data_IF_412292863645
#
_entry.id   IF_412292863645
#
_cell.length_a   1.000
_cell.length_b   1.000
_cell.length_c   1.000
_cell.angle_alpha   90.00
_cell.angle_beta   90.00
_cell.angle_gamma   90.00
#
_symmetry.space_group_name_H-M   'P 1'
#
loop_
_entity.id
_entity.type
_entity.pdbx_description
1 polymer ?
#
# COMPACT_ATOMS: atom_id res chain seq x y z
N UNK A 1 6.02 11.48 12.51
CA UNK A 1 5.97 10.86 11.00
C UNK A 1 6.15 11.96 10.03
N UNK A 2 6.88 11.26 9.20
CA UNK A 2 7.03 11.88 7.86
C UNK A 2 6.96 11.38 6.95
N UNK A 3 6.13 12.27 5.64
CA UNK A 3 5.35 11.69 4.50
C UNK A 3 6.60 10.35 3.70
N UNK A 4 7.47 10.98 3.63
CA UNK A 4 9.18 10.01 3.61
C UNK A 4 9.29 8.25 3.94
N UNK A 5 8.05 8.31 5.13
CA UNK A 5 7.78 6.74 5.40
C UNK A 5 6.76 6.18 5.32
N UNK A 6 6.08 6.63 4.20
CA UNK A 6 4.90 6.16 3.67
C UNK A 6 4.96 6.05 1.45
N UNK A 7 5.45 4.43 1.58
CA UNK A 7 4.92 4.59 0.03
C UNK A 7 4.20 3.44 -0.37
N UNK A 8 4.01 3.84 -1.95
CA UNK A 8 3.08 3.20 -2.51
C UNK A 8 3.16 1.64 -2.92
N UNK A 9 2.13 0.74 -3.04
CA UNK A 9 2.59 -1.01 -3.34
C UNK A 9 2.50 -1.32 -4.41
N UNK A 10 1.32 -0.04 -5.04
CA UNK A 10 0.60 -0.75 -6.99
C UNK A 10 1.69 -1.21 -7.41
N UNK A 11 2.42 -0.09 -7.77
CA UNK A 11 3.66 -0.64 -8.68
C UNK A 11 4.31 -2.52 -8.77
N UNK A 12 4.27 -2.41 -7.29
CA UNK A 12 5.12 -3.97 -6.94
C UNK A 12 4.17 -4.81 -7.25
N UNK A 13 2.88 -4.68 -6.83
CA UNK A 13 1.96 -5.52 -7.03
C UNK A 13 1.36 -5.95 -8.40
N UNK A 14 1.07 -4.61 -9.36
CA UNK A 14 1.10 -5.03 -10.62
C UNK A 14 2.26 -6.03 -11.32
N UNK A 15 3.21 -5.74 -10.48
CA UNK A 15 4.24 -6.46 -11.14
C UNK A 15 4.49 -7.64 -10.78
N UNK A 16 4.21 -8.29 -9.80
CA UNK A 16 3.44 -9.82 -9.39
C UNK A 16 3.21 -10.18 -9.66
N UNK A 17 1.40 -9.63 -10.26
CA UNK A 17 0.83 -10.82 -10.96
C UNK A 17 0.65 -11.90 -11.70
N UNK A 18 2.03 -11.20 -12.65
CA UNK A 18 2.73 -12.32 -14.07
C UNK A 18 3.58 -13.12 -13.86
N UNK A 19 3.87 -13.20 -12.51
CA UNK A 19 4.84 -14.49 -12.12
C UNK A 19 4.32 -15.80 -11.31
N UNK A 20 4.65 -16.83 -12.26
CA UNK A 20 3.74 -17.95 -11.96
C UNK A 20 5.30 -18.91 -11.06
N UNK A 21 6.23 -18.51 -11.25
CA UNK A 21 7.88 -19.25 -10.89
C UNK A 21 8.52 -18.79 -10.55
N UNK A 22 9.66 -19.16 -9.43
CA UNK A 22 10.40 -18.18 -8.58
C UNK A 22 11.54 -18.27 -9.24
N UNK A 23 13.02 -18.11 -8.67
CA UNK A 23 14.38 -18.44 -9.22
C UNK A 23 14.26 -19.39 -9.31
N UNK A 24 13.93 -20.50 -8.78
CA UNK A 24 14.77 -21.64 -8.89
C UNK A 24 13.48 -22.44 -9.52
N UNK A 25 12.90 -21.53 -10.24
CA UNK A 25 11.32 -22.60 -11.58
C UNK A 25 10.43 -23.52 -10.42
N UNK A 26 10.44 -22.98 -9.08
CA UNK A 26 9.52 -23.48 -8.42
C UNK A 26 8.56 -23.15 -8.63
N UNK A 27 7.15 -23.59 -8.58
CA UNK A 27 5.61 -22.84 -8.85
C UNK A 27 5.49 -21.95 -7.23
N UNK A 28 5.06 -20.68 -7.81
CA UNK A 28 4.71 -19.67 -6.37
C UNK A 28 3.14 -19.57 -6.82
N UNK A 29 2.65 -20.44 -5.53
CA UNK A 29 0.95 -20.31 -5.60
C UNK A 29 1.00 -18.84 -4.47
N UNK A 30 0.35 -17.65 -4.89
CA UNK A 30 -0.10 -16.45 -4.65
C UNK A 30 -1.19 -16.50 -3.25
N UNK A 31 -1.87 -17.32 -3.47
CA UNK A 31 -3.07 -17.40 -2.16
C UNK A 31 -2.56 -18.35 -1.28
N UNK A 32 -1.46 -18.98 -0.86
CA UNK A 32 -1.09 -19.72 0.13
C UNK A 32 -0.18 -18.91 0.95
N UNK A 33 0.54 -17.90 0.69
CA UNK A 33 1.42 -16.63 1.33
C UNK A 33 0.75 -16.26 1.92
N UNK A 34 1.92 -15.94 3.50
CA UNK A 34 1.58 -15.77 4.40
C UNK A 34 2.43 -14.96 5.04
N UNK A 35 3.82 -14.63 4.35
CA UNK A 35 4.51 -13.37 4.94
C UNK A 35 5.10 -13.47 3.08
N UNK A 36 5.52 -11.81 3.52
CA UNK A 36 6.13 -11.26 2.28
C UNK A 36 6.99 -10.17 2.70
N UNK A 37 8.01 -10.34 2.55
CA UNK A 37 9.55 -9.48 3.05
C UNK A 37 9.67 -8.65 1.71
N UNK A 38 10.25 -7.41 2.13
CA UNK A 38 11.12 -6.60 0.70
C UNK A 38 11.99 -6.04 1.12
N UNK A 39 13.28 -6.43 0.65
CA UNK A 39 14.46 -5.96 1.06
C UNK A 39 14.67 -4.48 0.38
N UNK A 40 15.15 -3.44 0.88
CA UNK A 40 15.77 -2.30 0.26
C UNK A 40 17.06 -2.32 -0.44
N UNK A 41 17.88 -3.15 0.30
CA UNK A 41 18.82 -3.88 -0.52
C UNK A 41 19.21 -4.73 -1.72
N UNK A 42 17.75 -5.18 -2.04
CA UNK A 42 17.21 -6.49 -3.26
C UNK A 42 16.22 -5.95 -3.78
N UNK A 43 16.28 -5.06 -4.25
CA UNK A 43 15.14 -4.51 -4.84
C UNK A 43 13.74 -5.08 -5.85
N UNK A 44 14.58 -5.61 -6.84
CA UNK A 44 13.99 -6.63 -7.47
C UNK A 44 13.20 -7.96 -6.98
N UNK A 45 13.67 -8.16 -5.93
CA UNK A 45 13.59 -9.55 -4.69
C UNK A 45 12.35 -9.63 -3.74
N UNK A 46 11.46 -10.22 -4.40
CA UNK A 46 10.36 -10.31 -3.10
C UNK A 46 10.81 -11.83 -2.42
N UNK A 47 10.84 -11.72 -1.43
CA UNK A 47 10.88 -13.40 -0.38
C UNK A 47 9.86 -13.15 0.35
N UNK A 48 9.37 -15.05 -0.28
CA UNK A 48 7.62 -14.89 0.79
C UNK A 48 8.07 -16.32 1.46
N UNK A 49 7.12 -16.58 1.98
CA UNK A 49 6.81 -17.83 3.05
C UNK A 49 5.33 -18.23 2.69
N UNK A 50 5.53 -19.38 2.49
CA UNK A 50 4.06 -20.37 2.28
C UNK A 50 3.41 -20.57 4.16
N UNK A 51 4.84 -21.02 4.80
CA UNK A 51 4.45 -21.59 6.08
C UNK A 51 5.54 -20.88 7.03
N UNK A 52 5.81 -21.08 8.49
CA UNK A 52 6.45 -20.21 9.59
C UNK A 52 7.98 -21.44 9.58
N UNK A 53 8.29 -22.81 8.53
CA UNK A 53 9.74 -23.84 9.31
C UNK A 53 10.24 -23.30 8.42
N UNK A 54 9.95 -23.07 7.17
CA UNK A 54 10.38 -23.42 5.68
C UNK A 54 10.94 -21.71 5.59
N UNK A 55 12.19 -22.01 4.66
CA UNK A 55 13.26 -20.89 4.04
C UNK A 55 12.55 -19.93 3.35
N UNK A 56 12.27 -18.31 3.13
CA UNK A 56 11.58 -17.70 2.44
C UNK A 56 12.20 -18.13 0.75
N UNK A 57 11.06 -18.26 0.37
CA UNK A 57 11.08 -18.25 -1.42
C UNK A 57 11.05 -16.85 -2.21
N UNK A 58 12.53 -16.62 -3.28
CA UNK A 58 12.77 -15.45 -3.71
C UNK A 58 12.74 -15.44 -5.34
N UNK A 59 11.66 -14.66 -5.17
CA UNK A 59 11.21 -14.09 -6.33
C UNK A 59 11.51 -13.24 -6.99
N UNK A 60 12.21 -13.36 -7.87
CA UNK A 60 12.77 -11.79 -9.31
C UNK A 60 11.64 -11.43 -9.57
N UNK A 61 11.33 -9.63 -9.60
CA UNK A 61 10.28 -9.43 -10.40
C UNK A 61 10.80 -8.46 -11.14
N UNK A 62 11.82 -8.34 -11.88
CA UNK A 62 12.87 -7.79 -12.55
C UNK A 62 12.38 -7.77 -14.14
N UNK A 63 11.71 -7.02 -15.41
CA UNK A 63 11.55 -7.33 -16.12
C UNK A 63 12.25 -7.51 -17.06
N UNK A 64 11.81 -8.84 -17.62
CA UNK A 64 12.62 -9.41 -19.16
C UNK A 64 12.89 -8.86 -19.95
N UNK A 65 13.41 -9.02 -20.77
CA UNK A 65 14.22 -8.34 -21.98
C UNK A 65 13.21 -8.58 -23.01
N UNK A 66 12.67 -7.52 -24.19
CA UNK A 66 11.96 -6.87 -24.93
C UNK A 66 10.70 -5.58 -24.83
N UNK A 67 10.70 -5.18 -23.31
CA UNK A 67 9.52 -4.57 -23.18
C UNK A 67 10.38 -3.04 -23.13
N UNK A 68 10.02 -2.06 -23.97
CA UNK A 68 10.64 -0.37 -24.18
C UNK A 68 11.04 0.06 -22.78
N UNK A 69 12.41 0.21 -22.78
CA UNK A 69 12.89 0.72 -21.41
C UNK A 69 13.18 1.67 -21.22
N UNK A 70 12.00 2.62 -20.76
CA UNK A 70 11.97 3.60 -20.34
C UNK A 70 11.80 3.77 -18.51
N UNK A 71 12.35 2.08 -17.89
CA UNK A 71 13.08 1.57 -16.85
C UNK A 71 14.49 1.10 -16.52
N UNK A 72 15.65 1.59 -17.59
CA UNK A 72 16.15 0.71 -17.60
C UNK A 72 17.70 1.75 -16.64
N UNK A 73 17.29 2.65 -15.53
CA UNK A 73 18.20 3.20 -14.45
C UNK A 73 17.01 2.92 -13.11
N UNK A 74 17.69 1.63 -12.91
CA UNK A 74 17.19 1.48 -11.37
C UNK A 74 17.55 2.28 -10.64
N UNK A 75 16.54 2.96 -9.87
CA UNK A 75 16.25 3.34 -8.53
C UNK A 75 14.57 2.24 -8.25
N UNK A 76 15.39 1.79 -7.27
CA UNK A 76 13.91 1.25 -6.40
C UNK A 76 12.68 2.05 -5.45
N UNK A 77 13.85 3.20 -5.04
CA UNK A 77 13.31 3.96 -4.99
C UNK A 77 12.65 4.59 -5.79
N UNK A 78 12.72 5.00 -7.07
CA UNK A 78 11.81 5.53 -7.92
C UNK A 78 10.14 4.78 -8.05
N UNK A 79 10.40 3.22 -7.72
CA UNK A 79 9.37 2.37 -7.88
C UNK A 79 8.41 2.42 -6.37
N UNK A 80 9.20 3.20 -5.47
CA UNK A 80 8.32 2.92 -4.44
C UNK A 80 8.33 4.66 -4.22
N UNK A 81 6.94 4.50 -4.99
CA UNK A 81 6.52 5.92 -4.56
C UNK A 81 5.67 6.62 -3.47
N UNK A 82 5.81 7.63 -2.89
CA UNK A 82 5.15 8.30 -2.05
C UNK A 82 3.54 8.11 -1.90
N UNK A 83 2.79 7.10 -1.13
CA UNK A 83 1.64 6.67 -1.08
C UNK A 83 1.25 8.34 -0.63
N UNK A 84 1.26 8.85 0.03
CA UNK A 84 0.58 10.64 0.27
C UNK A 84 1.51 11.61 0.13
N UNK A 85 1.78 12.31 -1.05
CA UNK A 85 3.27 13.30 -1.55
C UNK A 85 2.13 14.67 -0.95
N UNK A 86 1.36 14.47 -0.43
CA UNK A 86 0.14 15.44 -0.85
C UNK A 86 -0.26 16.12 0.99
N UNK A 87 -0.24 14.36 2.05
CA UNK A 87 -0.54 14.36 2.56
C UNK A 87 -1.94 13.28 2.48
N UNK A 88 -2.39 12.55 3.74
CA UNK A 88 -3.53 11.99 3.33
C UNK A 88 -5.05 12.81 3.08
N UNK A 89 -5.78 12.59 2.21
CA UNK A 89 -6.92 13.16 2.24
C UNK A 89 -8.10 12.79 3.45
N UNK A 90 -8.71 13.53 4.08
CA UNK A 90 -9.94 13.24 4.53
C UNK A 90 -11.00 13.36 3.69
N UNK A 91 -11.98 12.76 3.98
CA UNK A 91 -13.97 13.21 3.57
C UNK A 91 -13.99 14.88 3.82
N UNK A 92 -14.66 15.29 3.03
CA UNK A 92 -15.27 16.47 3.28
C UNK A 92 -15.63 16.96 4.23
N UNK A 93 -17.06 16.47 5.09
CA UNK A 93 -17.36 16.30 5.96
C UNK A 93 -16.90 16.07 7.12
N UNK A 94 -16.05 15.49 7.37
CA UNK A 94 -15.17 15.61 8.47
C UNK A 94 -14.30 16.70 8.41
N UNK A 95 -13.44 17.32 7.23
CA UNK A 95 -12.82 18.45 7.22
C UNK A 95 -13.65 19.65 7.90
N UNK A 96 -14.77 19.42 6.91
CA UNK A 96 -15.66 20.91 8.17
C UNK A 96 -16.16 20.75 9.38
N UNK A 97 -15.99 19.66 9.76
CA UNK A 97 -16.03 19.30 10.93
C UNK A 97 -15.22 19.61 12.13
N UNK A 98 -14.00 19.05 11.78
CA UNK A 98 -12.76 19.56 12.00
C UNK A 98 -12.75 21.17 12.12
N UNK A 99 -13.01 22.25 10.54
CA UNK A 99 -12.71 23.32 10.93
C UNK A 99 -13.79 24.23 11.93
N UNK A 100 -15.19 23.55 12.02
CA UNK A 100 -15.97 24.18 13.25
C UNK A 100 -15.12 24.00 14.79
N UNK A 101 -14.65 23.16 14.61
CA UNK A 101 -13.66 22.76 15.96
C UNK A 101 -12.71 23.38 16.54
N UNK A 102 -12.00 24.41 15.45
CA UNK A 102 -10.48 25.27 15.48
C UNK A 102 -10.49 25.91 16.97
N UNK A 103 -12.09 26.58 16.84
CA UNK A 103 -12.05 27.72 17.90
C UNK A 103 -11.28 26.79 19.32
N UNK A 104 -11.75 25.61 19.62
CA UNK A 104 -11.10 24.88 20.77
C UNK A 104 -9.66 24.30 20.89
N UNK A 105 -8.96 24.40 19.36
CA UNK A 105 -7.73 23.95 19.37
C UNK A 105 -6.58 25.04 19.67
N UNK A 106 -5.61 24.62 20.56
CA UNK A 106 -4.19 26.01 20.85
C UNK A 106 -3.43 25.95 19.20
N UNK A 107 -3.07 27.28 19.41
CA UNK A 107 -2.86 28.01 18.36
C UNK A 107 -1.94 27.42 17.52
N UNK A 108 -0.83 27.05 18.32
CA UNK A 108 0.13 25.89 17.56
C UNK A 108 -0.09 24.56 16.54
N UNK A 109 -1.04 24.43 17.30
CA UNK A 109 -1.85 23.08 16.55
C UNK A 109 -2.39 23.43 15.31
N UNK A 110 -3.07 24.92 15.32
CA UNK A 110 -4.26 25.16 14.18
C UNK A 110 -3.30 25.21 12.61
N UNK A 111 -2.05 25.25 12.90
CA UNK A 111 -1.29 25.30 11.29
C UNK A 111 -1.51 23.93 10.89
N UNK A 112 -1.82 23.17 11.56
CA UNK A 112 -1.41 21.58 11.01
C UNK A 112 -3.08 20.84 10.72
N UNK A 113 -4.24 21.65 11.36
CA UNK A 113 -5.84 21.18 10.84
C UNK A 113 -6.05 21.98 9.30
N UNK A 114 -5.00 23.43 9.44
CA UNK A 114 -5.85 24.32 8.38
C UNK A 114 -5.10 23.64 6.94
N UNK A 115 -3.81 22.85 6.90
CA UNK A 115 -3.65 22.14 6.09
C UNK A 115 -3.93 20.88 5.49
N UNK A 116 -4.92 20.25 6.44
CA UNK A 116 -5.73 19.36 6.14
C UNK A 116 -6.59 19.58 4.72
N UNK A 117 -6.38 18.47 3.47
CA UNK A 117 -7.22 18.05 2.39
C UNK A 117 -8.96 17.48 2.64
N UNK A 118 -9.53 17.94 1.86
CA UNK A 118 -10.70 17.13 1.99
C UNK A 118 -10.99 16.66 0.29
N UNK A 119 -11.75 15.21 0.73
CA UNK A 119 -12.05 14.62 -0.62
C UNK A 119 -13.56 14.67 -0.49
N UNK A 120 -14.23 14.79 -1.62
CA UNK A 120 -15.74 14.56 -1.67
C UNK A 120 -16.33 13.03 -1.82
N UNK A 121 -14.85 12.32 -2.28
CA UNK A 121 -15.46 10.95 -3.08
C UNK A 121 -14.82 10.11 -1.81
N UNK A 122 -14.10 10.54 -1.12
CA UNK A 122 -14.17 9.77 0.31
C UNK A 122 -15.42 9.64 0.69
N UNK A 123 -16.37 8.18 0.68
CA UNK A 123 -17.02 7.81 1.83
C UNK A 123 -16.37 7.49 3.11
N UNK A 124 -16.63 8.51 4.43
CA UNK A 124 -16.38 7.50 5.24
C UNK A 124 -17.53 6.47 5.90
N UNK A 125 -17.24 5.21 6.38
CA UNK A 125 -18.24 4.68 6.93
C UNK A 125 -18.34 4.95 8.16
N UNK A 126 -19.22 5.86 7.83
CA UNK A 126 -20.14 6.05 9.20
C UNK A 126 -20.89 5.59 9.80
N UNK A 127 -21.19 4.53 9.61
CA UNK A 127 -22.31 3.14 10.15
C UNK A 127 -21.33 2.21 11.36
N UNK A 128 -19.96 2.20 10.95
CA UNK A 128 -19.88 1.31 11.84
C UNK A 128 -19.75 -0.18 12.42
N UNK A 129 -19.26 -0.78 13.03
CA UNK A 129 -19.49 -2.98 13.20
C UNK A 129 -20.87 -3.08 13.24
N UNK A 130 -21.63 -2.44 12.78
CA UNK A 130 -23.22 -3.24 12.51
C UNK A 130 -23.76 -3.22 11.78
N UNK A 131 -23.12 -2.29 10.49
CA UNK A 131 -23.59 -2.25 8.97
C UNK A 131 -23.72 -4.11 8.21
N UNK A 132 -24.25 -4.23 7.39
CA UNK A 132 -23.90 -5.49 6.70
C UNK A 132 -22.74 -4.92 5.86
N UNK A 133 -21.48 -6.34 6.09
CA UNK A 133 -20.41 -6.49 5.55
C UNK A 133 -20.42 -5.65 4.27
N UNK A 134 -20.01 -5.35 2.90
CA UNK A 134 -19.89 -4.57 1.90
C UNK A 134 -18.76 -6.22 0.97
N UNK A 135 -18.51 -7.06 1.34
CA UNK A 135 -18.20 -8.45 1.39
C UNK A 135 -19.04 -9.13 1.79
N UNK A 136 -19.24 -10.68 1.09
CA UNK A 136 -19.74 -12.22 1.13
C UNK A 136 -18.68 -12.19 2.34
N UNK A 137 -19.99 -13.02 3.27
CA UNK A 137 -20.01 -13.59 4.24
C UNK A 137 -19.88 -14.84 3.89
N UNK A 138 -17.93 -15.74 4.15
CA UNK A 138 -18.35 -17.45 3.93
C UNK A 138 -19.22 -17.65 5.00
N UNK A 139 -20.30 -18.31 4.74
CA UNK A 139 -21.29 -19.18 5.21
C UNK A 139 -20.11 -20.09 5.91
N UNK A 140 -19.53 -20.51 7.17
CA UNK A 140 -19.52 -22.18 7.35
C UNK A 140 -20.21 -23.06 7.41
N UNK A 141 -20.48 -23.74 6.78
CA UNK A 141 -21.44 -25.18 6.41
C UNK A 141 -20.58 -25.78 7.41
#
# INVERSE_FOLDING_TARGET
>A
MESENFFSTAAIEKAIVNRKVDTENIKVNWLKIREIEVLKKKPFSIFMRTDFETAAQEINIEKKRGMPSNYSNSNFSKLLESLWPNGKPIAEKKLEDLKSLLCFIPKDAKKFYKNLIGDPYIEEDINGFNAQPDFPLENDD
#
